data_IF_987740371180
#
_entry.id   IF_987740371180
#
_cell.length_a   1.000
_cell.length_b   1.000
_cell.length_c   1.000
_cell.angle_alpha   90.00
_cell.angle_beta   90.00
_cell.angle_gamma   90.00
#
_symmetry.space_group_name_H-M   'P 1'
#
loop_
_entity.id
_entity.type
_entity.pdbx_description
1 polymer ?
#
# COMPACT_ATOMS: atom_id res chain seq x y z
N UNK A 1 -2.91 -18.33 13.03
CA UNK A 1 -4.27 -19.21 12.32
C UNK A 1 -5.83 -18.45 12.05
N UNK A 2 -5.56 -18.19 11.28
CA UNK A 2 -6.89 -16.90 10.96
C UNK A 2 -8.37 -17.48 11.39
N UNK A 3 -9.21 -16.67 12.39
CA UNK A 3 -10.04 -17.08 12.56
C UNK A 3 -11.31 -16.51 11.78
N UNK A 4 -11.72 -17.61 11.02
CA UNK A 4 -12.91 -16.34 10.18
C UNK A 4 -14.00 -16.21 10.78
N UNK A 5 -14.51 -17.01 11.86
CA UNK A 5 -15.79 -16.99 12.63
C UNK A 5 -15.33 -17.19 13.63
N UNK A 6 -16.21 -16.89 14.85
CA UNK A 6 -16.04 -17.36 15.95
C UNK A 6 -17.78 -18.59 16.34
N UNK A 7 -17.41 -19.93 16.51
CA UNK A 7 -18.48 -21.05 17.17
C UNK A 7 -19.68 -20.56 17.58
N UNK A 8 -20.61 -19.91 17.01
CA UNK A 8 -21.81 -19.83 18.05
C UNK A 8 -21.92 -20.55 19.41
N UNK A 9 -21.56 -21.48 19.76
CA UNK A 9 -22.01 -22.77 20.57
C UNK A 9 -21.08 -22.63 21.50
N UNK A 10 -19.47 -22.57 21.36
CA UNK A 10 -18.25 -23.03 21.97
C UNK A 10 -17.69 -21.36 22.38
N UNK A 11 -17.51 -20.71 21.04
CA UNK A 11 -16.77 -19.59 21.20
C UNK A 11 -15.72 -19.03 20.73
N UNK A 12 -14.99 -20.92 20.43
CA UNK A 12 -13.80 -20.90 19.92
C UNK A 12 -14.00 -20.68 18.49
N UNK A 13 -12.62 -20.16 18.06
CA UNK A 13 -12.62 -20.03 16.37
C UNK A 13 -12.71 -21.01 15.61
N UNK A 14 -13.00 -21.01 14.81
CA UNK A 14 -13.63 -21.73 13.46
C UNK A 14 -13.08 -21.00 11.87
N UNK A 15 -11.93 -21.84 11.01
CA UNK A 15 -11.63 -21.55 10.10
C UNK A 15 -12.24 -21.96 8.98
N UNK A 16 -13.00 -21.36 7.81
CA UNK A 16 -13.97 -21.26 6.79
C UNK A 16 -13.06 -22.24 6.06
N UNK A 17 -13.41 -23.25 5.31
CA UNK A 17 -12.49 -23.84 4.46
C UNK A 17 -13.19 -23.53 2.94
N UNK A 18 -12.37 -22.76 2.73
CA UNK A 18 -12.55 -22.64 1.00
C UNK A 18 -11.97 -23.06 0.06
N UNK A 19 -11.47 -24.31 0.28
CA UNK A 19 -10.28 -25.16 -0.70
C UNK A 19 -11.04 -26.02 -2.07
N UNK A 20 -12.91 -25.82 -1.33
CA UNK A 20 -13.18 -26.33 -2.56
C UNK A 20 -14.45 -25.72 -2.80
N UNK A 21 -14.54 -24.52 -3.20
CA UNK A 21 -15.38 -23.25 -3.41
C UNK A 21 -16.68 -23.11 -2.11
N UNK A 22 -16.57 -24.04 -1.15
CA UNK A 22 -17.54 -23.64 -0.13
C UNK A 22 -17.28 -22.43 0.66
N UNK A 23 -18.57 -22.20 1.19
CA UNK A 23 -18.52 -20.81 1.87
C UNK A 23 -18.01 -19.29 0.96
N UNK A 24 -18.30 -18.90 -0.74
CA UNK A 24 -17.71 -18.30 -1.27
C UNK A 24 -19.16 -17.92 -1.78
N UNK A 25 -20.15 -18.63 -1.69
CA UNK A 25 -21.87 -17.82 -2.20
C UNK A 25 -22.51 -16.90 -1.09
N UNK A 26 -22.26 -16.10 -1.49
CA UNK A 26 -23.04 -14.99 -1.26
C UNK A 26 -24.33 -14.70 -0.61
N UNK A 27 -24.98 -14.79 0.70
CA UNK A 27 -26.22 -14.67 1.18
C UNK A 27 -26.66 -15.79 1.16
N UNK A 28 -26.17 -16.86 0.84
CA UNK A 28 -26.66 -18.74 0.80
C UNK A 28 -25.99 -19.13 2.61
N UNK A 29 -27.08 -19.42 3.67
CA UNK A 29 -26.40 -20.52 4.32
C UNK A 29 -25.40 -21.30 4.28
N UNK A 30 -23.99 -21.00 5.12
CA UNK A 30 -23.25 -22.47 4.75
C UNK A 30 -23.34 -22.99 6.13
N UNK A 31 -23.21 -24.09 5.55
CA UNK A 31 -22.67 -24.91 7.06
C UNK A 31 -21.13 -25.83 7.61
N UNK A 32 -20.93 -25.72 8.49
CA UNK A 32 -19.52 -26.08 8.88
C UNK A 32 -19.75 -26.94 10.38
N UNK A 33 -19.34 -27.76 10.78
CA UNK A 33 -19.00 -28.42 11.29
C UNK A 33 -18.04 -27.58 12.61
N UNK A 34 -17.92 -27.43 14.12
CA UNK A 34 -17.34 -26.59 14.24
C UNK A 34 -16.17 -27.90 15.60
N UNK A 35 -14.94 -28.06 14.76
CA UNK A 35 -13.94 -28.53 15.51
C UNK A 35 -13.83 -29.14 16.56
N UNK A 36 -14.26 -28.06 17.51
CA UNK A 36 -13.94 -28.15 19.07
C UNK A 36 -14.83 -28.52 19.71
N UNK A 37 -16.02 -28.17 19.16
CA UNK A 37 -17.44 -29.05 20.35
C UNK A 37 -18.67 -29.73 19.35
N UNK A 38 -18.02 -30.29 17.95
CA UNK A 38 -18.86 -30.78 16.97
C UNK A 38 -20.41 -30.88 16.84
N UNK A 39 -20.31 -29.27 16.86
CA UNK A 39 -21.93 -28.51 16.48
C UNK A 39 -21.90 -28.24 15.14
N UNK A 40 -22.75 -28.68 14.60
CA UNK A 40 -22.72 -27.76 13.18
C UNK A 40 -23.45 -26.76 13.19
N UNK A 41 -22.76 -25.36 12.82
CA UNK A 41 -22.64 -23.62 12.69
C UNK A 41 -23.70 -23.57 11.16
N UNK A 42 -24.13 -22.47 10.84
CA UNK A 42 -24.53 -21.31 9.59
C UNK A 42 -23.65 -20.49 9.93
N UNK A 43 -22.90 -20.03 8.28
CA UNK A 43 -22.50 -18.34 8.76
C UNK A 43 -23.40 -18.15 6.77
N UNK A 44 -23.14 -16.77 6.67
CA UNK A 44 -23.64 -16.08 5.26
C UNK A 44 -22.44 -15.33 4.48
N UNK A 45 -21.64 -15.69 3.60
CA UNK A 45 -20.38 -14.71 3.11
C UNK A 45 -21.01 -13.61 2.29
N UNK A 46 -20.47 -12.51 2.34
CA UNK A 46 -20.64 -11.04 1.85
C UNK A 46 -19.51 -10.92 0.93
N UNK A 47 -19.34 -10.82 -0.16
CA UNK A 47 -18.38 -9.94 -1.20
C UNK A 47 -18.64 -9.21 -2.22
N UNK A 48 -17.99 -7.58 -1.81
CA UNK A 48 -18.57 -6.34 -2.49
C UNK A 48 -17.39 -6.35 -3.69
N UNK A 49 -18.07 -6.06 -4.71
CA UNK A 49 -16.90 -5.49 -6.04
C UNK A 49 -18.14 -4.64 -6.23
N UNK A 50 -17.37 -3.46 -6.56
CA UNK A 50 -17.44 -2.67 -7.32
C UNK A 50 -17.40 -2.08 -8.54
N UNK A 51 -17.59 -1.56 -9.67
CA UNK A 51 -17.15 -1.03 -11.09
C UNK A 51 -17.86 0.16 -11.19
N UNK A 52 -16.82 1.17 -11.61
CA UNK A 52 -17.09 2.98 -11.93
C UNK A 52 -16.68 3.06 -13.64
N UNK A 53 -17.37 2.43 -14.36
CA UNK A 53 -16.55 2.28 -16.32
C UNK A 53 -16.56 4.42 -16.41
N UNK A 54 -15.45 4.10 -16.98
CA UNK A 54 -15.40 5.79 -17.96
C UNK A 54 -15.24 5.84 -19.31
N UNK A 55 -15.58 6.59 -19.73
CA UNK A 55 -14.53 6.80 -21.37
C UNK A 55 -13.28 6.97 -21.77
N UNK A 56 -12.51 5.92 -22.44
CA UNK A 56 -11.68 5.97 -22.89
C UNK A 56 -11.33 6.19 -24.43
N UNK A 57 -11.50 6.93 -24.66
CA UNK A 57 -11.31 7.42 -26.18
C UNK A 57 -9.72 6.61 -26.84
N UNK A 58 -8.96 7.30 -26.08
CA UNK A 58 -7.39 6.89 -26.27
C UNK A 58 -7.18 5.38 -25.92
N UNK A 59 -7.93 4.13 -25.64
CA UNK A 59 -8.06 2.94 -25.76
C UNK A 59 -8.09 2.52 -27.35
N UNK A 60 -8.84 3.59 -27.90
CA UNK A 60 -9.30 2.84 -29.18
C UNK A 60 -8.25 2.52 -30.68
N UNK A 61 -8.91 1.82 -32.00
CA UNK A 61 -7.95 2.30 -32.79
C UNK A 61 -7.96 3.80 -33.31
N UNK A 62 -7.25 4.28 -33.87
CA UNK A 62 -6.73 5.52 -33.69
C UNK A 62 -6.67 6.58 -32.65
N UNK A 63 -6.97 6.23 -31.23
CA UNK A 63 -6.80 6.76 -30.12
C UNK A 63 -5.94 7.53 -30.16
N UNK A 64 -5.98 8.94 -29.58
CA UNK A 64 -4.79 9.67 -29.09
C UNK A 64 -4.63 9.54 -27.57
N UNK A 65 -3.78 9.44 -26.87
CA UNK A 65 -3.46 9.91 -25.69
C UNK A 65 -3.40 11.53 -24.89
N UNK A 66 -4.13 11.75 -24.13
CA UNK A 66 -4.03 13.02 -23.74
C UNK A 66 -2.71 13.00 -22.44
N UNK A 67 -1.92 13.07 -23.29
CA UNK A 67 -0.91 13.05 -22.05
C UNK A 67 0.11 14.15 -21.47
N UNK A 68 -0.46 14.49 -20.38
CA UNK A 68 0.04 15.13 -19.30
C UNK A 68 1.31 15.40 -18.32
N UNK A 69 2.06 16.05 -18.06
CA UNK A 69 2.85 15.80 -17.10
C UNK A 69 1.99 15.46 -15.43
N UNK A 70 3.11 14.89 -14.90
CA UNK A 70 2.61 14.03 -13.85
C UNK A 70 2.68 15.48 -12.52
N UNK A 71 1.95 15.03 -11.88
CA UNK A 71 1.98 16.25 -10.82
C UNK A 71 2.16 15.28 -9.49
N UNK A 72 3.32 15.14 -8.80
CA UNK A 72 3.23 14.13 -7.35
C UNK A 72 5.01 14.96 -6.24
N UNK A 73 5.06 14.54 -5.04
CA UNK A 73 6.36 14.53 -4.86
C UNK A 73 6.64 13.18 -4.30
N UNK A 74 8.25 13.13 -4.56
CA UNK A 74 8.66 14.04 -4.35
C UNK A 74 9.35 14.31 -6.29
N UNK A 75 9.08 15.14 -6.66
CA UNK A 75 9.09 16.17 -7.79
C UNK A 75 9.91 15.11 -8.92
N UNK A 76 11.20 14.23 -8.35
CA UNK A 76 11.85 13.73 -9.59
C UNK A 76 11.71 12.75 -9.71
N UNK A 77 10.69 11.87 -9.23
CA UNK A 77 9.79 10.76 -9.68
C UNK A 77 9.08 10.70 -10.52
N UNK A 78 8.93 12.07 -11.22
CA UNK A 78 7.68 12.23 -12.26
C UNK A 78 8.62 13.32 -13.60
N UNK A 79 9.51 13.74 -13.34
CA UNK A 79 10.60 14.52 -14.60
C UNK A 79 10.75 13.57 -15.43
N UNK A 80 10.12 13.62 -16.80
CA UNK A 80 10.07 13.17 -17.84
C UNK A 80 9.25 11.43 -18.50
N UNK A 81 8.52 11.82 -17.19
CA UNK A 81 7.19 11.16 -17.43
C UNK A 81 5.96 12.08 -17.82
N UNK A 82 5.02 11.20 -18.50
CA UNK A 82 3.98 11.44 -19.05
C UNK A 82 2.62 10.96 -18.63
N UNK A 83 1.62 11.25 -17.92
CA UNK A 83 0.38 10.31 -17.91
C UNK A 83 -0.49 10.66 -18.80
N UNK A 84 -1.58 9.51 -19.66
CA UNK A 84 -2.88 9.97 -20.36
C UNK A 84 -3.63 10.32 -19.10
N UNK A 85 -4.30 11.21 -19.34
CA UNK A 85 -5.31 12.02 -18.07
C UNK A 85 -6.81 11.21 -18.36
N UNK A 86 -6.95 10.27 -19.60
CA UNK A 86 -8.19 8.99 -19.61
C UNK A 86 -7.84 7.84 -18.62
N UNK A 87 -7.00 7.75 -19.56
CA UNK A 87 -6.90 5.81 -19.23
C UNK A 87 -5.16 5.62 -18.10
N UNK A 88 -5.35 6.94 -17.72
CA UNK A 88 -4.14 6.77 -16.67
C UNK A 88 -2.65 5.83 -17.44
N UNK A 89 -2.26 5.50 -18.40
CA UNK A 89 -1.32 5.25 -19.22
C UNK A 89 -0.32 6.06 -19.09
N UNK A 90 0.63 5.34 -17.83
CA UNK A 90 1.90 6.62 -18.17
C UNK A 90 3.01 6.04 -18.95
N UNK A 91 3.79 6.88 -19.42
CA UNK A 91 4.95 6.92 -20.43
C UNK A 91 6.52 7.54 -19.79
N UNK A 92 7.22 7.12 -20.35
CA UNK A 92 8.82 7.53 -20.00
C UNK A 92 9.14 8.57 -21.74
N UNK A 93 8.94 9.67 -21.59
CA UNK A 93 8.80 10.52 -23.07
C UNK A 93 10.84 11.71 -22.89
N UNK A 94 11.20 11.36 -21.47
CA UNK A 94 12.84 11.77 -21.70
C UNK A 94 13.71 11.47 -20.33
N UNK A 95 13.66 9.90 -20.83
CA UNK A 95 14.60 9.04 -19.30
C UNK A 95 15.78 9.51 -19.44
N UNK A 96 17.00 10.40 -19.82
CA UNK A 96 17.98 10.90 -19.85
C UNK A 96 17.43 11.89 -18.43
N UNK A 97 16.53 12.90 -18.73
CA UNK A 97 16.10 13.79 -17.50
C UNK A 97 15.73 13.10 -16.67
N UNK A 98 14.40 12.09 -16.32
CA UNK A 98 14.52 11.43 -15.38
C UNK A 98 15.72 10.76 -14.81
N UNK A 99 16.11 9.69 -15.31
CA UNK A 99 17.75 9.50 -14.86
C UNK A 99 18.42 10.85 -14.02
N UNK A 100 18.99 12.16 -14.76
CA UNK A 100 19.44 12.90 -14.14
C UNK A 100 18.94 13.41 -13.04
N UNK A 101 17.38 13.71 -12.70
CA UNK A 101 16.61 14.24 -11.81
C UNK A 101 17.01 13.38 -10.54
N UNK A 102 16.67 11.90 -10.91
CA UNK A 102 16.85 10.86 -9.53
C UNK A 102 18.44 10.63 -9.15
N UNK A 103 19.08 10.84 -10.37
CA UNK A 103 20.37 11.04 -9.46
C UNK A 103 20.88 12.22 -8.87
N UNK A 104 20.14 13.17 -8.88
CA UNK A 104 20.30 14.60 -7.95
C UNK A 104 19.75 14.81 -6.91
N UNK A 105 18.09 14.13 -6.67
CA UNK A 105 17.27 13.02 -5.56
C UNK A 105 18.18 11.99 -4.73
N UNK A 106 18.88 11.74 -4.80
CA UNK A 106 19.58 11.05 -4.30
C UNK A 106 20.38 11.48 -3.84
N UNK A 107 21.52 12.04 -4.49
CA UNK A 107 22.88 12.97 -4.17
C UNK A 107 22.12 14.07 -2.50
N UNK A 108 20.74 14.77 -2.74
CA UNK A 108 20.50 15.70 -2.16
C UNK A 108 19.43 14.64 -0.67
N UNK A 109 19.33 13.78 -0.73
CA UNK A 109 18.82 12.90 0.29
C UNK A 109 19.75 12.30 1.39
N UNK A 110 21.08 12.05 0.15
CA UNK A 110 22.34 11.47 1.02
C UNK A 110 22.82 12.78 1.69
N UNK A 111 22.77 13.87 1.29
CA UNK A 111 23.38 14.94 1.97
C UNK A 111 22.46 15.53 3.22
N UNK A 112 20.85 15.22 3.48
CA UNK A 112 19.73 15.70 4.46
C UNK A 112 20.60 14.67 5.59
N UNK A 113 20.43 13.33 4.48
CA UNK A 113 20.76 12.28 6.00
C UNK A 113 22.21 12.64 7.01
N UNK A 114 23.27 12.73 5.98
CA UNK A 114 24.48 12.79 6.74
C UNK A 114 24.47 14.26 7.35
N UNK A 115 23.69 15.43 6.77
CA UNK A 115 22.96 16.38 8.26
C UNK A 115 22.97 16.05 9.36
N UNK A 116 21.90 15.13 9.06
CA UNK A 116 20.66 14.82 10.15
C UNK A 116 21.50 14.39 11.21
N UNK A 117 22.21 13.16 10.98
CA UNK A 117 23.07 12.72 11.58
C UNK A 117 24.16 13.44 12.31
N UNK A 118 24.65 14.20 11.74
CA UNK A 118 25.67 15.13 12.45
C UNK A 118 25.03 16.25 13.28
N UNK A 119 23.95 16.15 13.31
CA UNK A 119 22.93 17.54 13.97
C UNK A 119 22.39 16.06 15.25
N UNK A 120 22.63 14.98 15.55
CA UNK A 120 22.04 13.56 16.75
C UNK A 120 22.96 13.76 17.06
N UNK A 121 24.56 13.58 16.53
CA UNK A 121 25.61 13.10 17.70
C UNK A 121 26.06 14.53 18.34
N UNK A 122 25.90 15.93 17.43
CA UNK A 122 25.82 17.36 18.14
C UNK A 122 24.53 16.94 19.84
N UNK A 123 23.54 16.79 19.34
CA UNK A 123 22.58 16.57 20.59
C UNK A 123 23.36 15.90 21.40
N UNK A 124 23.43 14.41 21.36
CA UNK A 124 23.88 13.69 21.99
C UNK A 124 24.75 13.41 22.82
N UNK A 125 26.42 14.09 22.07
CA UNK A 125 27.37 14.29 22.58
C UNK A 125 27.66 15.95 23.32
N UNK A 126 25.96 16.80 23.63
CA UNK A 126 26.13 18.11 24.17
C UNK A 126 25.18 17.22 25.42
N UNK A 127 24.64 16.42 25.71
CA UNK A 127 23.47 16.07 26.70
C UNK A 127 24.75 14.54 27.51
N UNK A 128 25.77 14.26 26.93
CA UNK A 128 26.81 13.78 27.96
C UNK A 128 27.93 14.80 28.69
N UNK A 129 27.87 16.05 28.51
CA UNK A 129 28.55 17.29 29.03
C UNK A 129 27.59 17.80 30.01
N UNK A 130 26.12 17.61 29.87
CA UNK A 130 25.63 18.29 31.09
C UNK A 130 25.44 17.44 32.35
N UNK A 131 25.61 16.68 31.93
CA UNK A 131 25.58 15.56 33.66
C UNK A 131 27.15 15.78 34.40
N UNK A 132 27.66 16.54 34.07
CA UNK A 132 28.87 16.48 34.98
C UNK A 132 29.15 17.97 35.95
N UNK A 133 27.75 18.66 35.68
CA UNK A 133 27.57 19.39 36.93
C UNK A 133 26.48 19.53 37.73
N UNK A 134 26.56 18.78 38.94
CA UNK A 134 25.59 18.39 39.94
C UNK A 134 25.91 17.56 41.18
N UNK A 135 27.86 17.71 40.82
CA UNK A 135 28.23 17.20 42.22
C UNK A 135 29.48 18.13 42.46
N UNK A 136 29.53 18.91 43.59
CA UNK A 136 30.23 19.47 44.57
C UNK A 136 30.32 21.44 44.77
#
# INVERSE_FOLDING_TARGET
MNDDVKCPYCGKPQEICHDDGQGYEEGTPHQQECSDCDKTFIFTTCISMSYYPAKADCLNEGGNHDLREICGSPREYFVGRKRCFICDEEIMVDPEANKKAMAEYTKEMDRQCRETVKTVEKFVGGLQQGEKVSEG
#
